data_IF_526563731934
#
_entry.id   IF_526563731934
#
_cell.length_a   1.000
_cell.length_b   1.000
_cell.length_c   1.000
_cell.angle_alpha   90.00
_cell.angle_beta   90.00
_cell.angle_gamma   90.00
#
_symmetry.space_group_name_H-M   'P 1'
#
loop_
_entity.id
_entity.type
_entity.pdbx_description
1 polymer ?
#
# COMPACT_ATOMS: atom_id res chain seq x y z
N UNK A 1 36.41 -12.55 1.01
CA UNK A 1 35.92 -12.49 2.21
C UNK A 1 35.78 -10.50 2.20
N UNK A 2 36.71 -9.97 3.20
CA UNK A 2 36.93 -8.57 3.35
C UNK A 2 36.50 -7.75 2.10
N UNK A 3 36.67 -7.72 1.02
CA UNK A 3 36.25 -6.80 0.15
C UNK A 3 34.73 -6.76 -0.25
N UNK A 4 34.01 -8.25 -0.20
CA UNK A 4 32.99 -8.28 -0.29
C UNK A 4 31.84 -7.95 1.09
N UNK A 5 32.62 -7.83 2.22
CA UNK A 5 31.89 -7.44 3.42
C UNK A 5 32.21 -5.58 3.13
N UNK A 6 33.08 -5.25 2.80
CA UNK A 6 32.90 -3.93 2.78
C UNK A 6 32.42 -3.19 1.83
N UNK A 7 32.14 -4.16 0.17
CA UNK A 7 31.21 -3.57 -0.39
C UNK A 7 29.43 -3.66 0.07
N UNK A 8 29.36 -4.67 1.06
CA UNK A 8 28.03 -4.82 1.46
C UNK A 8 27.32 -3.73 2.40
N UNK A 9 28.61 -3.46 3.64
CA UNK A 9 28.53 -2.34 3.99
C UNK A 9 28.27 -1.12 3.91
N UNK A 10 28.78 -0.52 2.03
CA UNK A 10 28.63 0.55 1.22
C UNK A 10 27.52 0.78 0.71
N UNK A 11 26.39 -0.71 0.31
CA UNK A 11 25.20 -0.72 -0.29
C UNK A 11 24.07 -0.65 1.15
N UNK A 12 24.19 -0.96 2.28
CA UNK A 12 23.80 -0.83 3.24
C UNK A 12 23.77 0.76 3.88
N UNK A 13 24.98 1.30 3.91
CA UNK A 13 25.60 2.91 3.97
C UNK A 13 24.51 3.72 3.02
N UNK A 14 23.94 3.63 1.74
CA UNK A 14 23.45 4.12 1.03
C UNK A 14 21.51 4.18 0.94
N UNK A 15 21.84 2.56 1.35
CA UNK A 15 19.94 2.00 1.28
C UNK A 15 19.32 3.28 2.89
N UNK A 16 20.16 3.22 3.65
CA UNK A 16 20.00 4.21 4.82
C UNK A 16 19.88 5.49 4.81
N UNK A 17 21.33 6.27 3.89
CA UNK A 17 20.57 7.45 3.05
C UNK A 17 19.32 7.66 2.36
N UNK A 18 18.98 6.57 2.11
CA UNK A 18 17.95 6.99 0.75
C UNK A 18 16.68 6.77 1.62
N UNK A 19 16.75 6.02 3.08
CA UNK A 19 15.43 6.26 4.15
C UNK A 19 15.24 7.23 4.34
N UNK A 20 16.40 7.67 4.77
CA UNK A 20 16.49 9.29 5.89
C UNK A 20 16.47 10.34 4.97
N UNK A 21 16.48 10.34 3.61
CA UNK A 21 15.85 11.79 2.45
C UNK A 21 14.37 11.40 2.54
N UNK A 22 13.90 9.73 2.41
CA UNK A 22 12.17 10.14 2.56
C UNK A 22 11.95 10.37 3.60
N UNK A 23 12.51 9.90 4.91
CA UNK A 23 11.65 10.80 6.08
C UNK A 23 11.70 12.20 6.14
N UNK A 24 12.74 12.71 5.71
CA UNK A 24 13.08 14.17 5.90
C UNK A 24 11.66 14.96 4.85
N UNK A 25 11.56 14.10 3.79
CA UNK A 25 10.17 14.76 2.62
C UNK A 25 8.90 14.47 3.27
N UNK A 26 8.87 13.15 3.58
CA UNK A 26 7.37 12.92 4.95
C UNK A 26 7.49 14.47 5.91
N UNK A 27 8.31 14.64 6.87
CA UNK A 27 8.66 15.81 7.49
C UNK A 27 7.90 17.16 7.18
N UNK A 28 8.18 17.30 5.84
CA UNK A 28 8.07 18.56 4.86
C UNK A 28 7.03 18.03 4.20
N UNK A 29 5.96 17.38 4.26
CA UNK A 29 4.89 17.03 4.08
C UNK A 29 3.57 16.99 4.95
N UNK A 30 4.02 16.69 6.24
CA UNK A 30 3.38 16.57 7.80
C UNK A 30 2.35 17.76 7.74
N UNK A 31 1.09 17.64 7.96
CA UNK A 31 0.38 18.67 8.11
C UNK A 31 -0.01 19.79 6.93
N UNK A 32 0.53 19.41 5.54
CA UNK A 32 0.30 19.98 4.66
C UNK A 32 -1.10 19.45 3.85
N UNK A 33 -2.31 19.64 3.07
CA UNK A 33 -2.80 19.49 2.31
C UNK A 33 -2.17 19.10 0.99
N UNK A 34 -2.26 17.76 0.39
CA UNK A 34 -1.61 17.70 -0.74
C UNK A 34 -2.64 17.52 -1.87
N UNK A 35 -2.17 17.76 -2.67
CA UNK A 35 -2.73 17.97 -4.29
C UNK A 35 -3.11 15.98 -4.45
N UNK A 36 -3.73 15.73 -5.53
CA UNK A 36 -3.81 14.64 -6.38
C UNK A 36 -3.05 14.25 -6.51
N UNK A 37 -1.79 14.70 -7.72
CA UNK A 37 -0.51 14.50 -7.88
C UNK A 37 0.51 14.15 -7.02
N UNK A 38 0.53 15.22 -5.80
CA UNK A 38 1.29 14.95 -5.39
C UNK A 38 1.06 13.21 -4.08
N UNK A 39 -0.34 12.85 -3.84
CA UNK A 39 -0.27 11.85 -3.22
C UNK A 39 -0.14 10.25 -4.21
N UNK A 40 0.19 11.08 -5.52
CA UNK A 40 0.43 9.82 -6.44
C UNK A 40 1.86 9.59 -6.43
N UNK A 41 2.29 11.09 -6.55
CA UNK A 41 3.90 10.79 -6.49
C UNK A 41 4.48 10.08 -5.15
N UNK A 42 3.88 10.60 -4.05
CA UNK A 42 4.35 10.19 -2.58
C UNK A 42 3.89 8.10 -2.66
N UNK A 43 2.79 7.93 -3.34
CA UNK A 43 2.44 6.23 -3.41
C UNK A 43 3.56 6.05 -4.27
N UNK A 44 4.04 6.59 -4.96
CA UNK A 44 5.20 5.59 -5.94
C UNK A 44 6.25 5.53 -5.19
N UNK A 45 6.26 6.35 -4.08
CA UNK A 45 8.04 6.51 -3.69
C UNK A 45 7.90 5.84 -2.60
N UNK A 46 5.97 5.51 -1.97
CA UNK A 46 6.61 4.10 -0.62
C UNK A 46 6.67 3.28 -1.50
N UNK A 47 5.83 2.45 -2.99
CA UNK A 47 6.02 1.38 -3.21
C UNK A 47 7.83 0.59 -3.20
N UNK A 48 8.30 2.23 -3.91
CA UNK A 48 9.92 1.93 -4.53
C UNK A 48 10.74 1.66 -3.17
N UNK A 49 10.25 2.48 -1.77
CA UNK A 49 10.54 2.08 -0.30
C UNK A 49 10.31 0.95 -0.23
N UNK A 50 9.58 0.33 -0.13
CA UNK A 50 9.53 -1.01 0.69
C UNK A 50 9.68 -2.14 -0.43
N UNK A 51 9.98 -1.87 -2.06
CA UNK A 51 11.03 -2.73 -2.60
C UNK A 51 12.72 -2.50 -2.00
N UNK A 52 13.06 -1.21 -1.43
CA UNK A 52 14.14 -1.35 -1.15
C UNK A 52 14.47 -1.46 -0.05
N UNK A 53 13.57 -1.85 0.93
CA UNK A 53 13.68 -3.05 2.48
C UNK A 53 13.33 -4.39 1.99
N UNK A 54 13.36 -4.84 1.22
CA UNK A 54 13.56 -6.10 0.51
C UNK A 54 14.94 -6.20 0.10
N UNK A 55 15.80 -5.28 -0.56
CA UNK A 55 16.72 -4.88 -1.38
C UNK A 55 17.85 -5.03 0.70
N UNK A 56 17.24 -4.63 1.39
CA UNK A 56 17.81 -4.13 2.55
C UNK A 56 17.92 -5.47 3.12
N UNK A 57 16.73 -6.23 3.76
CA UNK A 57 16.76 -7.35 3.80
C UNK A 57 18.06 -8.77 3.46
N UNK A 58 18.04 -8.59 2.17
CA UNK A 58 19.08 -9.26 1.45
C UNK A 58 20.50 -9.16 1.63
N UNK A 59 20.88 -7.66 2.27
CA UNK A 59 21.80 -7.42 2.07
C UNK A 59 22.54 -7.58 3.31
N UNK A 60 21.37 -7.14 4.85
CA UNK A 60 22.24 -7.46 5.83
C UNK A 60 21.95 -8.68 6.23
N UNK A 61 20.75 -9.97 5.69
CA UNK A 61 21.33 -11.54 5.79
C UNK A 61 22.77 -11.63 5.60
N UNK A 62 23.35 -10.98 3.97
CA UNK A 62 24.79 -11.24 4.01
C UNK A 62 26.13 -10.95 4.90
N UNK A 63 25.45 -9.82 5.06
CA UNK A 63 26.61 -9.10 6.88
C UNK A 63 26.66 -9.86 7.45
N UNK A 64 25.25 -10.28 8.11
CA UNK A 64 25.10 -11.42 9.49
C UNK A 64 26.11 -12.92 9.20
N UNK A 65 25.49 -13.68 7.63
CA UNK A 65 26.30 -14.12 7.39
C UNK A 65 27.44 -14.35 7.00
N UNK A 66 28.37 -12.94 7.20
CA UNK A 66 30.16 -12.68 7.16
C UNK A 66 30.44 -12.69 8.71
N UNK A 67 29.46 -12.02 9.45
CA UNK A 67 29.96 -11.48 10.28
C UNK A 67 29.41 -12.37 12.03
N UNK A 68 29.68 -13.34 11.80
CA UNK A 68 29.50 -14.24 12.97
C UNK A 68 29.96 -14.20 14.09
N UNK A 69 31.19 -13.55 14.37
CA UNK A 69 31.86 -12.92 15.52
C UNK A 69 30.97 -11.58 16.87
N UNK A 70 30.04 -10.76 15.35
CA UNK A 70 29.54 -10.13 16.24
C UNK A 70 28.13 -9.68 15.23
N UNK A 71 27.51 -11.10 15.94
CA UNK A 71 25.91 -11.10 14.65
C UNK A 71 25.19 -10.35 16.23
N UNK A 72 25.35 -10.39 17.42
CA UNK A 72 24.32 -9.84 17.72
C UNK A 72 24.26 -8.00 17.50
N UNK A 73 25.45 -7.71 17.24
CA UNK A 73 25.81 -6.03 17.06
C UNK A 73 24.81 -5.70 15.48
N UNK A 74 24.84 -7.13 14.65
CA UNK A 74 24.49 -6.73 13.33
C UNK A 74 22.56 -6.64 13.32
N UNK A 75 22.24 -8.07 14.64
CA UNK A 75 21.03 -8.10 14.99
C UNK A 75 20.31 -6.57 15.24
N UNK A 76 21.11 -6.27 16.16
CA UNK A 76 20.93 -4.47 17.09
C UNK A 76 20.59 -3.83 15.93
N UNK A 77 21.81 -3.86 14.87
CA UNK A 77 21.91 -2.94 13.61
C UNK A 77 20.44 -2.82 12.98
N UNK A 78 20.26 -4.33 12.47
CA UNK A 78 18.99 -4.92 11.88
C UNK A 78 17.80 -3.99 12.30
N UNK A 79 17.33 -4.15 13.54
CA UNK A 79 16.85 -3.58 14.34
C UNK A 79 16.23 -2.06 14.14
N UNK A 80 17.72 -1.71 14.39
CA UNK A 80 17.12 -0.18 14.09
C UNK A 80 16.63 0.24 12.95
N UNK A 81 17.23 -0.31 11.82
CA UNK A 81 17.34 0.63 10.97
C UNK A 81 15.85 -0.42 10.12
N UNK A 82 15.45 -1.44 10.45
CA UNK A 82 13.91 -1.99 10.30
C UNK A 82 12.93 -1.12 10.96
N UNK A 83 12.88 -0.67 12.12
CA UNK A 83 12.05 -0.08 12.60
C UNK A 83 11.53 1.35 12.33
N UNK A 84 12.94 2.12 11.54
CA UNK A 84 13.12 3.35 10.76
C UNK A 84 12.14 3.10 9.26
N UNK A 85 12.23 2.08 8.74
CA UNK A 85 11.62 1.39 7.65
C UNK A 85 10.03 1.58 7.89
N UNK A 86 9.61 0.73 8.83
CA UNK A 86 8.57 0.97 9.69
C UNK A 86 7.80 2.21 9.52
N UNK A 87 8.17 3.42 10.41
CA UNK A 87 7.99 4.49 10.66
C UNK A 87 7.90 5.21 9.33
N UNK A 88 8.60 4.74 8.37
CA UNK A 88 8.63 5.81 6.98
C UNK A 88 7.24 5.40 6.84
N UNK A 89 7.02 3.86 6.36
CA UNK A 89 5.96 3.28 5.45
C UNK A 89 5.15 3.43 6.35
N UNK A 90 4.39 3.21 7.50
CA UNK A 90 3.22 4.10 8.50
C UNK A 90 2.95 5.14 8.30
N UNK A 91 4.32 6.38 8.42
CA UNK A 91 3.13 7.79 8.12
C UNK A 91 3.63 8.00 6.49
N UNK A 92 4.06 7.29 5.43
CA UNK A 92 3.57 7.71 4.13
C UNK A 92 2.43 7.02 4.25
N UNK A 93 1.77 6.16 4.42
CA UNK A 93 0.59 5.54 4.45
C UNK A 93 -1.08 6.29 4.88
N UNK A 94 0.00 7.06 6.44
CA UNK A 94 -0.80 7.55 7.09
C UNK A 94 -1.33 9.28 6.39
N UNK A 95 -0.38 9.76 5.76
CA UNK A 95 -0.29 10.97 4.65
C UNK A 95 -1.57 10.50 3.74
N UNK A 96 -1.15 9.64 2.81
CA UNK A 96 -1.74 9.53 2.00
C UNK A 96 -3.50 9.07 2.34
N UNK A 97 -3.57 8.60 3.29
CA UNK A 97 -5.16 8.28 3.65
C UNK A 97 -5.78 9.26 4.03
N UNK A 98 -4.83 10.52 4.82
CA UNK A 98 -5.72 11.60 5.60
C UNK A 98 -6.27 12.69 4.25
N UNK A 99 -5.51 12.48 3.02
CA UNK A 99 -5.43 13.32 1.72
C UNK A 99 -6.54 12.71 1.03
N UNK A 100 -7.09 11.13 1.60
CA UNK A 100 -8.46 10.50 0.56
C UNK A 100 -9.14 10.92 0.94
N UNK A 101 -9.57 11.12 2.43
CA UNK A 101 -10.64 11.24 3.10
C UNK A 101 -11.45 12.74 3.21
N UNK A 102 -10.60 13.71 2.88
CA UNK A 102 -10.99 14.85 2.95
C UNK A 102 -12.22 15.38 1.76
N UNK A 103 -11.72 14.23 0.94
CA UNK A 103 -13.06 14.66 -0.27
C UNK A 103 -14.08 13.99 -0.34
N UNK A 104 -14.87 12.88 0.93
CA UNK A 104 -15.56 12.70 0.97
C UNK A 104 -16.47 13.06 1.62
N UNK A 105 -16.11 14.33 2.34
CA UNK A 105 -16.57 15.49 3.82
C UNK A 105 -17.37 16.02 2.85
N UNK A 106 -17.45 16.28 2.04
CA UNK A 106 -17.72 17.67 1.16
C UNK A 106 -19.27 17.85 0.42
N UNK A 107 -19.85 16.66 0.93
CA UNK A 107 -21.21 16.61 0.06
C UNK A 107 -22.38 16.18 0.87
N UNK A 108 -21.61 16.40 2.02
CA UNK A 108 -22.78 16.43 3.31
C UNK A 108 -23.19 17.65 3.82
N UNK A 109 -24.22 18.41 2.67
CA UNK A 109 -24.75 19.73 3.37
C UNK A 109 -25.83 20.00 2.35
N UNK A 110 -26.81 19.49 2.33
CA UNK A 110 -28.32 20.14 1.87
C UNK A 110 -29.27 19.31 2.46
N UNK A 111 -29.64 19.45 3.77
CA UNK A 111 -31.53 19.77 4.02
C UNK A 111 -32.31 19.07 3.62
N UNK A 112 -32.98 18.18 4.31
CA UNK A 112 -34.85 18.08 4.76
C UNK A 112 -35.54 18.52 3.55
N UNK A 113 -36.10 17.81 2.76
CA UNK A 113 -37.66 17.89 2.80
C UNK A 113 -38.58 16.73 1.70
N UNK A 114 -39.20 16.06 1.78
CA UNK A 114 -40.44 15.42 1.39
C UNK A 114 -40.07 14.40 0.07
N UNK A 115 -41.40 13.35 0.53
CA UNK A 115 -41.03 12.52 -0.75
C UNK A 115 -41.87 12.98 -1.97
N UNK A 116 -41.32 12.59 -2.66
CA UNK A 116 -42.20 11.76 -4.09
C UNK A 116 -41.80 11.23 -4.80
N UNK A 117 -41.95 10.33 -6.29
CA UNK A 117 -41.18 10.41 -7.15
C UNK A 117 -40.76 10.93 -8.24
N UNK A 118 -39.74 11.14 -8.80
CA UNK A 118 -39.51 10.99 -10.49
C UNK A 118 -38.11 10.83 -10.46
N UNK A 119 -37.61 10.31 -11.57
CA UNK A 119 -36.75 9.83 -12.80
C UNK A 119 -35.51 10.98 -12.79
N UNK A 120 -34.42 10.99 -12.26
CA UNK A 120 -32.79 11.67 -12.65
C UNK A 120 -32.07 11.38 -12.91
N UNK A 121 -31.83 10.90 -14.12
CA UNK A 121 -30.05 10.42 -14.53
C UNK A 121 -28.44 11.22 -13.59
N UNK A 122 -28.47 10.05 -13.49
CA UNK A 122 -26.73 10.82 -12.97
C UNK A 122 -25.85 9.75 -13.71
N UNK A 123 -25.92 10.20 -14.95
CA UNK A 123 -24.95 9.61 -15.82
C UNK A 123 -23.37 9.56 -15.04
N UNK A 124 -23.59 8.49 -14.26
CA UNK A 124 -21.95 7.91 -13.53
C UNK A 124 -21.79 6.29 -14.22
N UNK A 125 -21.30 6.33 -15.11
CA UNK A 125 -21.12 4.80 -15.37
C UNK A 125 -20.61 3.73 -14.49
N UNK A 126 -21.85 3.56 -14.06
CA UNK A 126 -21.83 2.25 -13.18
C UNK A 126 -21.72 0.87 -13.76
N UNK A 127 -20.86 0.15 -13.53
CA UNK A 127 -21.26 -1.12 -14.15
C UNK A 127 -22.32 -1.74 -14.05
N UNK A 128 -23.06 -2.75 -14.80
CA UNK A 128 -24.57 -2.94 -14.34
C UNK A 128 -23.90 -4.18 -13.21
N UNK A 129 -24.88 -3.49 -12.23
CA UNK A 129 -24.66 -4.64 -11.47
C UNK A 129 -25.00 -6.36 -11.31
N UNK A 130 -23.72 -7.15 -11.28
CA UNK A 130 -24.39 -8.45 -11.47
C UNK A 130 -24.82 -9.44 -10.85
N UNK A 131 -25.73 -9.10 -10.61
CA UNK A 131 -26.98 -10.33 -9.65
C UNK A 131 -26.73 -11.84 -9.84
N UNK A 132 -25.77 -12.05 -9.21
CA UNK A 132 -25.55 -13.33 -9.09
C UNK A 132 -26.75 -14.45 -8.12
N UNK A 133 -27.29 -15.13 -8.72
CA UNK A 133 -28.41 -15.74 -8.13
C UNK A 133 -27.89 -16.97 -6.43
N UNK A 134 -28.75 -16.77 -5.70
CA UNK A 134 -27.80 -17.16 -4.18
C UNK A 134 -28.27 -19.03 -4.41
N UNK A 135 -26.82 -19.65 -4.35
CA UNK A 135 -27.08 -20.89 -4.31
C UNK A 135 -27.56 -21.48 -2.71
N UNK A 136 -28.22 -22.20 -3.06
CA UNK A 136 -28.63 -22.47 -2.01
C UNK A 136 -28.29 -24.29 -1.44
N UNK A 137 -27.36 -24.22 -2.09
CA UNK A 137 -26.16 -25.91 -1.65
C UNK A 137 -27.11 -26.86 -2.17
N UNK A 138 -28.22 -27.19 -2.74
CA UNK A 138 -28.91 -27.99 -3.40
C UNK A 138 -28.03 -28.80 -4.83
N UNK A 139 -27.30 -29.60 -4.26
CA UNK A 139 -26.92 -30.92 -5.17
C UNK A 139 -27.19 -30.49 -6.78
N UNK A 140 -28.60 -30.82 -7.17
CA UNK A 140 -29.23 -30.64 -8.38
C UNK A 140 -29.49 -29.43 -8.61
N UNK A 141 -29.02 -28.36 -8.21
CA UNK A 141 -28.75 -27.33 -8.61
C UNK A 141 -27.25 -26.61 -9.22
N UNK A 142 -26.53 -27.28 -8.78
CA UNK A 142 -25.06 -26.75 -8.37
C UNK A 142 -24.88 -26.92 -10.16
N UNK A 143 -24.64 -27.71 -11.24
CA UNK A 143 -24.21 -27.68 -12.54
C UNK A 143 -24.90 -26.37 -12.97
N UNK A 144 -26.47 -26.34 -12.82
CA UNK A 144 -26.78 -24.68 -13.45
C UNK A 144 -26.12 -23.52 -12.61
N UNK A 145 -25.91 -23.60 -11.55
CA UNK A 145 -25.60 -22.91 -10.71
C UNK A 145 -23.96 -22.36 -11.36
N UNK A 146 -23.20 -23.76 -11.55
CA UNK A 146 -21.76 -23.27 -11.68
C UNK A 146 -21.90 -22.89 -13.49
N UNK A 147 -22.31 -23.08 -14.17
CA UNK A 147 -22.40 -22.92 -16.13
C UNK A 147 -22.70 -21.55 -16.09
N UNK A 148 -23.31 -21.17 -15.17
CA UNK A 148 -24.07 -19.31 -15.19
C UNK A 148 -23.23 -18.61 -14.42
N UNK A 149 -21.99 -19.15 -13.21
CA UNK A 149 -21.26 -18.35 -12.93
C UNK A 149 -19.79 -18.31 -13.74
N UNK A 150 -19.57 -19.39 -14.54
CA UNK A 150 -18.82 -19.56 -15.41
C UNK A 150 -18.79 -18.42 -16.69
N UNK A 151 -20.11 -18.63 -17.49
CA UNK A 151 -20.76 -17.75 -18.49
C UNK A 151 -20.49 -15.86 -17.75
N UNK A 152 -21.21 -15.89 -16.59
CA UNK A 152 -20.79 -14.15 -16.36
C UNK A 152 -19.96 -14.01 -15.65
N UNK A 153 -18.88 -14.83 -14.73
CA UNK A 153 -17.04 -14.02 -14.37
C UNK A 153 -15.86 -14.88 -15.42
N UNK A 154 -16.23 -15.70 -16.14
CA UNK A 154 -14.74 -16.26 -17.07
C UNK A 154 -15.36 -16.50 -18.41
N UNK A 155 -16.11 -15.94 -19.19
CA UNK A 155 -15.78 -15.97 -20.24
C UNK A 155 -16.13 -14.44 -21.33
N UNK A 156 -15.41 -13.28 -20.38
CA UNK A 156 -15.37 -11.84 -21.47
C UNK A 156 -14.24 -11.79 -20.96
#
# INVERSE_FOLDING_TARGET
MEAKYKTLNLKRASIRGRVTKFNNHLEELKGKKLTPTEVSVLSQRLVKLETLFGEFDSVQNQIEALEENNLSLELDTREVIEQAFHNSIALAQEIISVSSTTKKSSLQHSSIYTADEDDHEVIGFRLPVIKINKFDGTFNKWLEFRDTFSSLIHNN
#
